data_IF_748503114106
#
_entry.id   IF_748503114106
#
_cell.length_a   1.000
_cell.length_b   1.000
_cell.length_c   1.000
_cell.angle_alpha   90.00
_cell.angle_beta   90.00
_cell.angle_gamma   90.00
#
_symmetry.space_group_name_H-M   'P 1'
#
loop_
_entity.id
_entity.type
_entity.pdbx_description
1 polymer ?
#
# COMPACT_ATOMS: atom_id res chain seq x y z
N UNK A 1 -23.46 2.93 10.97
CA UNK A 1 -23.01 1.80 10.30
C UNK A 1 -21.42 1.96 10.52
N UNK A 2 -20.49 1.09 10.62
CA UNK A 2 -19.23 1.09 11.01
C UNK A 2 -18.02 1.29 9.36
N UNK A 3 -17.83 2.42 9.31
CA UNK A 3 -16.99 2.37 7.74
C UNK A 3 -16.05 1.49 7.73
N UNK A 4 -15.92 0.79 6.61
CA UNK A 4 -14.96 -0.27 6.42
C UNK A 4 -13.17 0.54 6.31
N UNK A 5 -12.42 -0.42 6.72
CA UNK A 5 -10.69 0.89 7.19
C UNK A 5 -10.37 0.07 5.65
N UNK A 6 -9.65 0.95 5.45
CA UNK A 6 -8.91 0.45 4.18
C UNK A 6 -7.55 0.90 4.10
N UNK A 7 -7.02 1.46 4.97
CA UNK A 7 -5.50 2.25 5.74
C UNK A 7 -5.73 1.85 6.72
N UNK A 8 -4.31 1.83 7.73
CA UNK A 8 -4.29 2.19 9.33
C UNK A 8 -2.79 2.00 9.99
N UNK A 9 -2.29 3.27 9.89
CA UNK A 9 -1.17 3.95 10.56
C UNK A 9 -0.47 3.19 11.54
N UNK A 10 -1.86 2.41 12.70
CA UNK A 10 -1.15 1.57 13.73
C UNK A 10 -1.05 0.13 12.71
N UNK A 11 -1.93 -0.42 11.91
CA UNK A 11 -1.69 -1.74 11.36
C UNK A 11 -0.21 -1.48 10.49
N UNK A 12 -0.10 -0.44 9.76
CA UNK A 12 0.95 -0.36 8.92
C UNK A 12 2.23 -0.58 9.81
N UNK A 13 2.21 0.07 11.05
CA UNK A 13 3.37 0.47 12.33
C UNK A 13 3.42 -1.15 12.80
N UNK A 14 2.72 -2.12 13.22
CA UNK A 14 2.51 -3.00 13.12
C UNK A 14 3.42 -4.28 12.17
N UNK A 15 3.27 -4.24 11.05
CA UNK A 15 3.39 -4.67 10.05
C UNK A 15 5.24 -4.09 9.97
N UNK A 16 5.29 -2.58 9.73
CA UNK A 16 6.59 -2.23 9.59
C UNK A 16 7.57 -2.98 10.78
N UNK A 17 7.16 -3.10 11.68
CA UNK A 17 8.17 -3.59 13.10
C UNK A 17 8.27 -5.33 12.91
N UNK A 18 6.90 -5.85 12.32
CA UNK A 18 7.23 -7.48 12.28
C UNK A 18 8.51 -7.66 11.10
N UNK A 19 8.24 -6.85 9.86
CA UNK A 19 9.44 -6.72 8.86
C UNK A 19 10.53 -6.86 9.35
N UNK A 20 10.52 -5.20 10.46
CA UNK A 20 12.55 -5.19 10.87
C UNK A 20 12.69 -6.61 11.58
N UNK A 21 11.58 -6.87 12.52
CA UNK A 21 12.12 -8.03 13.32
C UNK A 21 12.63 -9.62 12.37
N UNK A 22 11.68 -9.62 11.03
CA UNK A 22 12.16 -10.36 9.93
C UNK A 22 13.51 -10.53 9.51
N UNK A 23 13.57 -9.50 9.26
CA UNK A 23 15.09 -9.10 8.48
C UNK A 23 15.82 -8.85 9.45
N UNK A 24 16.12 -8.44 10.98
CA UNK A 24 16.90 -9.01 11.86
C UNK A 24 16.55 -10.64 11.81
N UNK A 25 16.05 -11.55 11.57
CA UNK A 25 16.37 -12.85 12.45
C UNK A 25 16.58 -13.43 11.10
N UNK A 26 16.44 -12.62 9.52
CA UNK A 26 17.04 -13.64 8.56
C UNK A 26 18.44 -13.47 8.12
N UNK A 27 19.28 -12.19 8.84
CA UNK A 27 20.53 -11.62 8.82
C UNK A 27 20.98 -12.85 9.82
N UNK A 28 20.54 -12.92 11.58
CA UNK A 28 21.40 -14.09 12.42
C UNK A 28 21.34 -15.26 11.68
N UNK A 29 20.04 -16.22 10.86
CA UNK A 29 19.63 -17.39 9.98
C UNK A 29 20.85 -17.58 9.04
N UNK A 30 21.59 -16.59 8.34
CA UNK A 30 22.54 -16.25 7.18
C UNK A 30 23.68 -16.26 8.05
N UNK A 31 23.77 -15.63 9.01
CA UNK A 31 25.21 -16.28 9.69
C UNK A 31 25.28 -17.34 10.14
N UNK A 32 24.12 -18.13 10.53
CA UNK A 32 24.46 -19.76 11.37
C UNK A 32 24.46 -20.69 10.56
N UNK A 33 24.04 -20.52 9.01
CA UNK A 33 24.11 -20.87 7.49
C UNK A 33 25.30 -20.94 6.94
N UNK A 34 26.33 -19.78 7.41
CA UNK A 34 27.65 -19.71 7.07
C UNK A 34 28.12 -20.85 8.03
N UNK A 35 27.95 -20.31 9.43
CA UNK A 35 29.06 -21.22 10.48
C UNK A 35 28.30 -22.53 10.17
N UNK A 36 27.52 -23.23 9.68
CA UNK A 36 27.57 -24.93 9.83
C UNK A 36 27.93 -24.85 8.24
N UNK A 37 28.22 -24.24 7.41
CA UNK A 37 28.95 -24.40 5.84
C UNK A 37 30.39 -24.58 6.70
N UNK A 38 31.08 -23.55 7.30
CA UNK A 38 32.27 -23.49 7.91
C UNK A 38 32.68 -24.54 8.38
N UNK A 39 31.99 -25.70 9.24
CA UNK A 39 32.23 -26.37 10.00
C UNK A 39 31.92 -27.33 9.39
N UNK A 40 31.25 -27.74 8.33
CA UNK A 40 30.98 -29.01 7.12
C UNK A 40 32.19 -28.71 6.00
N UNK A 41 32.68 -27.98 5.89
CA UNK A 41 33.76 -27.47 5.04
C UNK A 41 35.16 -28.15 5.46
N UNK A 42 35.24 -27.95 7.27
CA UNK A 42 36.44 -28.72 7.89
C UNK A 42 36.16 -29.69 8.46
N UNK A 43 35.18 -30.14 8.33
CA UNK A 43 34.78 -32.03 8.21
C UNK A 43 35.19 -32.57 7.03
N UNK A 44 34.88 -31.86 5.86
CA UNK A 44 35.97 -32.99 4.91
C UNK A 44 37.33 -32.41 4.93
N UNK A 45 37.91 -31.29 5.04
CA UNK A 45 39.29 -31.52 5.18
C UNK A 45 40.11 -32.15 5.63
N UNK A 46 39.75 -32.92 7.07
CA UNK A 46 39.91 -33.67 7.84
C UNK A 46 40.39 -35.16 7.25
N UNK A 47 41.51 -35.83 6.52
CA UNK A 47 41.39 -37.01 5.75
C UNK A 47 41.38 -38.77 6.42
N UNK A 48 41.47 -38.40 7.84
CA UNK A 48 41.87 -39.55 8.69
C UNK A 48 40.58 -40.80 8.85
N UNK A 49 40.05 -41.06 8.63
CA UNK A 49 39.16 -42.58 8.76
C UNK A 49 39.23 -43.06 10.02
N UNK A 50 40.48 -42.76 11.28
CA UNK A 50 40.56 -44.00 12.00
C UNK A 50 40.76 -43.30 13.01
N UNK A 51 40.50 -41.95 12.81
CA UNK A 51 40.10 -41.56 14.58
C UNK A 51 38.46 -40.74 15.13
N UNK A 52 38.23 -41.07 16.10
CA UNK A 52 36.69 -40.96 17.03
C UNK A 52 37.09 -39.51 16.58
N UNK A 53 35.32 -39.21 16.00
CA UNK A 53 35.57 -37.75 15.95
C UNK A 53 35.04 -36.52 16.70
N UNK A 54 35.66 -35.30 17.20
CA UNK A 54 35.89 -34.57 18.02
C UNK A 54 34.35 -34.36 18.53
N UNK A 55 34.17 -34.86 19.81
CA UNK A 55 32.92 -34.38 20.45
C UNK A 55 32.52 -33.26 20.37
N UNK A 56 33.18 -32.42 20.41
CA UNK A 56 33.08 -30.87 20.76
C UNK A 56 32.81 -30.67 19.45
N UNK A 57 33.55 -30.90 18.11
CA UNK A 57 32.54 -30.74 16.78
C UNK A 57 31.08 -31.30 16.54
N UNK A 58 31.06 -32.19 16.96
CA UNK A 58 29.43 -32.84 16.76
C UNK A 58 28.64 -32.13 17.64
N UNK A 59 28.77 -31.71 19.10
CA UNK A 59 28.47 -30.61 19.64
C UNK A 59 27.15 -29.43 19.30
N UNK A 60 28.89 -28.74 18.49
CA UNK A 60 28.85 -27.44 17.90
C UNK A 60 27.89 -27.57 17.00
N UNK A 61 28.22 -28.81 15.75
CA UNK A 61 27.23 -28.58 14.36
C UNK A 61 25.87 -29.27 15.19
N UNK A 62 25.56 -29.64 16.48
CA UNK A 62 24.71 -29.86 16.58
C UNK A 62 23.51 -28.69 17.00
N UNK A 63 24.34 -27.80 17.89
CA UNK A 63 23.68 -26.56 18.24
C UNK A 63 23.47 -25.50 17.28
N UNK A 64 24.55 -25.67 16.28
CA UNK A 64 24.16 -24.21 14.92
C UNK A 64 23.02 -24.97 14.31
N UNK A 65 22.67 -25.95 14.34
CA UNK A 65 21.25 -26.90 13.57
C UNK A 65 20.39 -26.40 14.65
N UNK A 66 20.28 -26.68 16.05
CA UNK A 66 19.31 -26.99 16.15
C UNK A 66 19.05 -25.04 16.75
N UNK A 67 19.80 -23.68 16.47
CA UNK A 67 19.25 -22.26 16.52
C UNK A 67 19.09 -22.29 15.09
N UNK A 68 19.23 -22.78 13.99
CA UNK A 68 19.16 -22.27 12.62
C UNK A 68 17.51 -23.07 12.87
N UNK A 69 16.74 -24.33 13.14
CA UNK A 69 15.55 -24.97 13.65
C UNK A 69 14.49 -23.91 14.32
N UNK A 70 15.27 -23.55 15.18
CA UNK A 70 14.44 -22.27 16.26
C UNK A 70 14.42 -20.83 15.46
N UNK A 71 15.38 -20.63 14.95
CA UNK A 71 15.19 -19.46 13.68
C UNK A 71 13.77 -19.41 12.57
N UNK A 72 14.18 -20.63 12.32
CA UNK A 72 13.32 -20.79 10.97
C UNK A 72 11.86 -20.95 11.22
N UNK A 73 11.51 -21.24 12.88
CA UNK A 73 10.69 -21.01 13.60
C UNK A 73 9.82 -20.14 13.93
N UNK A 74 11.02 -19.30 14.64
CA UNK A 74 10.47 -17.40 14.78
C UNK A 74 10.46 -16.76 13.84
N UNK A 75 11.22 -16.99 12.09
CA UNK A 75 10.62 -16.88 10.98
C UNK A 75 9.52 -16.60 10.74
N UNK A 76 8.79 -17.92 10.68
CA UNK A 76 7.27 -18.01 9.81
C UNK A 76 6.11 -17.84 11.32
N UNK A 77 6.42 -17.70 12.57
CA UNK A 77 5.49 -16.99 13.04
C UNK A 77 5.47 -15.94 13.08
N UNK A 78 6.86 -14.96 12.93
CA UNK A 78 6.21 -13.30 12.59
C UNK A 78 5.67 -12.94 10.96
N UNK A 79 6.10 -13.79 10.06
CA UNK A 79 5.34 -13.90 8.94
C UNK A 79 3.87 -14.81 9.15
N UNK A 80 3.78 -15.53 9.65
CA UNK A 80 2.05 -15.31 9.99
C UNK A 80 1.58 -14.48 10.81
N UNK A 81 1.91 -13.52 11.54
CA UNK A 81 1.31 -12.31 12.17
C UNK A 81 1.36 -11.30 11.34
N UNK A 82 2.25 -11.29 10.46
CA UNK A 82 2.29 -10.03 9.00
C UNK A 82 0.84 -10.29 8.29
N UNK A 83 1.36 -11.81 8.15
CA UNK A 83 -0.28 -12.41 6.62
C UNK A 83 -1.57 -12.22 7.17
N UNK A 84 -1.16 -12.29 8.79
CA UNK A 84 -3.09 -12.18 9.96
C UNK A 84 -3.10 -10.90 9.92
N UNK A 85 -2.16 -9.55 10.05
CA UNK A 85 -2.68 -8.23 10.08
C UNK A 85 -3.17 -7.70 8.48
N UNK A 86 -2.24 -8.19 7.13
CA UNK A 86 -2.89 -7.68 6.23
C UNK A 86 -4.04 -8.25 5.73
N UNK A 87 -4.14 -9.55 6.02
CA UNK A 87 -5.66 -10.73 5.89
C UNK A 87 -6.84 -9.40 6.30
N UNK A 88 -6.42 -9.29 7.85
CA UNK A 88 -7.62 -8.72 8.59
C UNK A 88 -7.86 -7.43 8.11
N UNK A 89 -6.89 -6.74 7.59
CA UNK A 89 -7.44 -5.62 7.17
C UNK A 89 -8.12 -5.83 5.73
N UNK A 90 -7.94 -6.30 5.39
CA UNK A 90 -8.12 -6.89 3.80
C UNK A 90 -9.74 -7.44 3.44
N UNK A 91 -9.60 -8.66 4.01
CA UNK A 91 -11.15 -9.31 4.20
C UNK A 91 -12.31 -8.29 4.11
N UNK A 92 -12.13 -7.40 5.57
CA UNK A 92 -13.76 -6.52 5.46
C UNK A 92 -13.77 -5.99 4.01
N UNK A 93 -12.89 -4.74 3.26
CA UNK A 93 -13.01 -4.18 2.15
C UNK A 93 -13.30 -5.29 0.72
N UNK A 94 -12.73 -6.58 0.72
CA UNK A 94 -12.91 -7.90 -0.39
C UNK A 94 -14.33 -8.00 -0.19
N UNK A 95 -14.72 -7.92 1.22
CA UNK A 95 -16.28 -8.65 1.06
C UNK A 95 -17.04 -7.38 1.06
N UNK A 96 -17.06 -6.69 0.59
CA UNK A 96 -17.90 -5.32 0.45
C UNK A 96 -17.69 -5.04 -0.42
N UNK A 97 -16.48 -4.99 -1.19
CA UNK A 97 -16.61 -4.64 -2.47
C UNK A 97 -17.17 -6.17 -3.70
N UNK A 98 -17.10 -7.17 -2.94
CA UNK A 98 -17.25 -8.37 -3.92
C UNK A 98 -19.06 -8.45 -3.59
N UNK A 99 -19.76 -8.22 -2.46
CA UNK A 99 -21.17 -7.78 -2.30
C UNK A 99 -21.76 -6.45 -3.61
N UNK A 100 -21.12 -5.46 -3.70
CA UNK A 100 -21.46 -4.68 -4.84
C UNK A 100 -21.16 -4.61 -6.29
N UNK A 101 -20.15 -5.47 -6.88
CA UNK A 101 -19.65 -5.94 -7.58
C UNK A 101 -20.32 -7.37 -8.57
N UNK A 102 -20.61 -7.93 -7.00
CA UNK A 102 -21.31 -9.10 -8.27
C UNK A 102 -20.78 -10.40 -8.54
N UNK A 103 -21.21 -10.38 -9.79
CA UNK A 103 -20.50 -11.08 -11.29
C UNK A 103 -19.69 -10.39 -12.04
N UNK A 104 -19.94 -9.12 -11.61
CA UNK A 104 -18.59 -7.96 -12.53
C UNK A 104 -17.42 -8.32 -11.95
N UNK A 105 -16.57 -8.11 -12.93
CA UNK A 105 -15.27 -8.13 -12.68
C UNK A 105 -14.16 -7.45 -13.52
N UNK A 106 -14.68 -7.31 -14.68
CA UNK A 106 -13.40 -6.76 -15.74
C UNK A 106 -13.62 -4.69 -15.65
N UNK A 107 -14.74 -4.46 -15.23
CA UNK A 107 -14.80 -2.89 -14.77
C UNK A 107 -14.83 -2.74 -13.33
N UNK A 108 -14.66 -3.38 -12.81
CA UNK A 108 -14.96 -3.32 -11.04
C UNK A 108 -14.05 -2.55 -10.81
N UNK A 109 -13.79 -2.26 -9.15
CA UNK A 109 -12.83 -1.82 -8.52
C UNK A 109 -12.79 -3.11 -7.67
N UNK A 110 -11.42 -3.36 -7.69
CA UNK A 110 -10.77 -4.29 -6.49
C UNK A 110 -10.18 -3.99 -5.32
N UNK A 111 -10.20 -4.74 -3.79
CA UNK A 111 -9.71 -3.92 -2.54
C UNK A 111 -8.31 -3.23 -2.85
N UNK A 112 -7.41 -3.61 -3.79
CA UNK A 112 -6.00 -3.81 -3.38
C UNK A 112 -5.97 -2.18 -5.07
N UNK A 113 -7.08 -2.07 -5.62
CA UNK A 113 -7.19 -0.37 -6.72
C UNK A 113 -7.34 0.27 -5.24
N UNK A 114 -8.63 0.00 -4.32
CA UNK A 114 -8.86 0.45 -3.41
C UNK A 114 -7.76 1.51 -2.18
N UNK A 115 -6.84 0.82 -2.56
CA UNK A 115 -5.82 1.11 -1.45
C UNK A 115 -4.88 1.57 -1.91
N UNK A 116 -4.77 1.41 -3.24
CA UNK A 116 -3.59 1.94 -4.18
C UNK A 116 -4.52 3.59 -4.35
N UNK A 117 -5.42 3.81 -4.64
CA UNK A 117 -5.95 5.13 -4.38
C UNK A 117 -6.22 5.69 -3.53
N UNK A 118 -6.05 5.08 -1.94
CA UNK A 118 -6.02 6.07 -0.99
C UNK A 118 -4.31 6.22 -0.88
N UNK A 119 -3.30 5.36 -1.14
CA UNK A 119 -2.14 6.10 -0.83
C UNK A 119 -1.53 7.35 -1.93
N UNK A 120 -2.56 6.95 -3.20
CA UNK A 120 -1.98 7.94 -4.30
C UNK A 120 -2.37 9.39 -4.25
N UNK A 121 -3.93 9.19 -3.65
CA UNK A 121 -3.99 10.40 -2.70
C UNK A 121 -3.76 11.24 -2.01
N UNK A 122 -2.96 10.19 -0.91
CA UNK A 122 -2.42 10.52 0.34
C UNK A 122 -1.14 11.54 -0.20
N UNK A 123 -0.25 10.80 -1.27
CA UNK A 123 1.15 10.98 -1.74
C UNK A 123 0.20 12.85 -2.70
N UNK A 124 -0.56 12.61 -3.46
CA UNK A 124 -0.67 14.05 -4.03
C UNK A 124 -1.06 14.85 -3.33
N UNK A 125 -1.48 14.90 -2.51
CA UNK A 125 -1.87 15.77 -1.28
C UNK A 125 -1.07 16.26 -0.65
N UNK A 126 0.26 15.42 -0.37
CA UNK A 126 1.39 16.06 0.57
C UNK A 126 2.12 16.47 -0.12
N UNK A 127 2.50 16.15 -1.78
CA UNK A 127 2.91 16.39 -2.83
C UNK A 127 2.63 17.99 -2.91
N UNK A 128 1.43 18.54 -2.98
CA UNK A 128 0.49 19.77 -3.16
C UNK A 128 0.82 20.69 -1.59
N UNK A 129 2.07 20.17 -0.89
CA UNK A 129 1.73 20.76 0.64
C UNK A 129 0.86 20.54 1.79
N UNK A 130 -0.23 19.95 1.41
CA UNK A 130 -1.04 19.80 2.49
C UNK A 130 -0.73 19.31 3.91
N UNK A 131 -0.72 19.70 4.84
CA UNK A 131 -0.44 19.41 6.58
C UNK A 131 -0.86 17.86 6.81
N UNK A 132 -0.24 17.31 6.78
CA UNK A 132 -0.87 15.90 7.78
C UNK A 132 -2.23 16.36 8.78
N UNK A 133 -2.27 17.18 9.16
CA UNK A 133 -3.31 17.88 10.24
C UNK A 133 -4.55 18.19 9.18
N UNK A 134 -3.86 18.88 7.86
CA UNK A 134 -5.15 19.42 6.93
C UNK A 134 -5.55 18.21 6.44
N UNK A 135 -4.91 17.13 5.84
CA UNK A 135 -5.22 16.22 5.38
C UNK A 135 -6.44 15.45 5.61
N UNK A 136 -6.57 15.58 7.19
CA UNK A 136 -7.82 14.94 7.67
C UNK A 136 -9.49 15.80 7.76
N UNK A 137 -10.56 14.09 6.85
CA UNK A 137 -11.45 15.12 6.54
C UNK A 137 -11.66 14.99 5.08
N UNK A 138 -10.23 15.37 4.54
CA UNK A 138 -10.07 15.07 2.59
C UNK A 138 -11.13 13.66 2.30
N UNK A 139 -12.09 13.84 1.48
CA UNK A 139 -12.73 12.93 0.32
C UNK A 139 -12.11 12.67 -0.82
N UNK A 140 -11.86 11.63 -1.45
CA UNK A 140 -11.76 11.08 -2.81
C UNK A 140 -13.02 9.82 -3.45
N UNK A 141 -13.23 10.10 -4.30
CA UNK A 141 -14.12 9.56 -5.48
C UNK A 141 -13.59 9.09 -6.44
N UNK A 142 -14.14 8.05 -7.00
CA UNK A 142 -13.09 7.48 -8.21
C UNK A 142 -14.31 6.68 -8.57
N UNK A 143 -14.70 6.66 -10.30
CA UNK A 143 -15.26 5.14 -11.15
C UNK A 143 -14.20 5.16 -12.22
N UNK A 144 -13.71 4.42 -12.17
CA UNK A 144 -13.21 3.49 -13.51
C UNK A 144 -13.51 3.96 -14.48
N UNK A 145 -12.75 4.50 -15.74
CA UNK A 145 -12.96 4.48 -16.96
C UNK A 145 -13.97 3.49 -18.01
N UNK A 146 -14.50 3.86 -18.55
CA UNK A 146 -15.27 2.87 -19.50
C UNK A 146 -14.52 1.73 -20.63
N UNK A 147 -14.46 0.76 -21.24
CA UNK A 147 -13.66 0.34 -22.21
C UNK A 147 -13.76 1.17 -23.16
N UNK A 148 -12.71 1.44 -24.18
CA UNK A 148 -12.23 1.85 -25.11
C UNK A 148 -12.41 1.41 -26.41
N UNK A 149 -13.29 2.04 -26.96
CA UNK A 149 -13.36 1.52 -28.43
C UNK A 149 -12.93 2.48 -29.83
N UNK A 150 -12.32 2.47 -30.75
CA UNK A 150 -11.81 3.20 -31.64
C UNK A 150 -12.99 3.33 -32.61
N UNK A 151 -14.02 2.36 -32.88
CA UNK A 151 -15.00 2.22 -33.98
C UNK A 151 -16.58 2.86 -33.67
N UNK A 152 -16.82 3.85 -34.77
CA UNK A 152 -18.30 4.01 -34.00
C UNK A 152 -19.20 3.64 -33.54
N UNK A 153 -19.32 2.17 -34.06
CA UNK A 153 -20.19 1.27 -33.99
C UNK A 153 -19.87 0.49 -32.34
N UNK A 154 -18.73 0.44 -32.19
CA UNK A 154 -18.49 -0.16 -30.42
C UNK A 154 -18.57 0.73 -29.79
N UNK A 155 -18.78 1.89 -30.25
CA UNK A 155 -18.92 3.43 -28.87
C UNK A 155 -20.37 3.38 -28.94
N UNK A 156 -21.25 2.90 -29.52
CA UNK A 156 -22.65 2.70 -29.44
C UNK A 156 -23.38 1.75 -28.46
N UNK A 157 -22.10 0.60 -28.19
CA UNK A 157 -22.14 -0.56 -26.93
C UNK A 157 -22.44 -0.17 -26.07
N UNK A 158 -23.43 -1.59 -25.21
CA UNK A 158 -24.10 -1.30 -24.23
C UNK A 158 -23.35 -0.51 -22.86
N UNK A 159 -23.72 -0.15 -22.00
CA UNK A 159 -22.98 0.61 -20.93
C UNK A 159 -22.28 -1.14 -19.97
N UNK A 160 -21.24 -1.14 -19.41
CA UNK A 160 -20.83 -1.80 -18.40
C UNK A 160 -21.09 -1.57 -17.23
N UNK A 161 -20.98 -2.75 -16.33
CA UNK A 161 -21.00 -2.29 -14.94
C UNK A 161 -19.73 -2.16 -14.16
N UNK A 162 -19.73 -0.72 -13.41
CA UNK A 162 -18.71 -0.41 -13.18
C UNK A 162 -19.21 -0.28 -11.08
N UNK A 163 -18.07 0.06 -10.66
CA UNK A 163 -18.29 0.39 -9.20
C UNK A 163 -17.57 1.42 -8.85
N UNK A 164 -18.76 2.50 -8.12
CA UNK A 164 -17.56 3.81 -7.80
C UNK A 164 -17.75 3.72 -6.18
N UNK A 165 -16.78 4.35 -6.11
CA UNK A 165 -16.20 4.42 -4.41
C UNK A 165 -15.54 5.65 -3.55
N UNK A 166 -16.24 6.06 -2.87
CA UNK A 166 -15.87 7.45 -2.16
C UNK A 166 -15.57 7.10 -0.96
N UNK A 167 -13.80 7.18 -0.68
CA UNK A 167 -13.09 7.43 1.03
C UNK A 167 -13.08 8.61 1.63
N UNK A 168 -12.56 8.52 2.54
CA UNK A 168 -12.54 9.38 3.46
C UNK A 168 -10.79 9.37 4.07
N UNK A 169 -10.74 10.52 4.43
CA UNK A 169 -9.42 10.40 5.54
C UNK A 169 -9.37 10.90 6.61
N UNK A 170 -9.56 9.72 7.73
CA UNK A 170 -9.62 9.95 8.94
C UNK A 170 -8.66 10.41 9.92
N UNK A 171 -8.25 10.07 10.84
CA UNK A 171 -6.70 10.42 11.52
C UNK A 171 -5.96 9.19 11.76
N UNK A 172 -6.36 7.97 11.60
CA UNK A 172 -5.54 6.88 11.81
C UNK A 172 -5.52 6.09 10.41
N UNK A 173 -6.26 6.51 9.01
CA UNK A 173 -5.95 6.03 7.47
C UNK A 173 -7.14 6.17 6.99
N UNK A 174 -7.51 5.81 6.15
CA UNK A 174 -8.25 6.02 4.91
C UNK A 174 -9.47 4.85 5.39
N UNK A 175 -10.77 5.33 5.28
CA UNK A 175 -11.62 4.89 5.18
C UNK A 175 -13.23 4.40 4.28
N UNK A 176 -13.34 3.45 3.74
CA UNK A 176 -14.39 3.22 2.65
C UNK A 176 -16.11 3.96 3.18
N UNK A 177 -16.24 5.05 2.79
CA UNK A 177 -17.53 5.93 2.71
C UNK A 177 -18.95 5.20 2.28
N UNK A 178 -18.73 5.52 1.21
CA UNK A 178 -18.93 4.47 0.28
C UNK A 178 -18.56 3.79 -1.14
N UNK A 179 -19.89 2.26 -0.96
CA UNK A 179 -19.21 1.52 -2.15
C UNK A 179 -20.33 1.37 -3.39
N UNK A 180 -20.95 1.76 -4.12
CA UNK A 180 -22.09 1.64 -5.08
C UNK A 180 -21.95 1.00 -6.27
N UNK A 181 -22.52 0.18 -6.83
CA UNK A 181 -22.98 -0.21 -8.35
C UNK A 181 -22.96 0.94 -9.50
N UNK A 182 -22.09 1.41 -10.27
CA UNK A 182 -22.42 2.48 -10.69
C UNK A 182 -22.25 1.14 -12.81
N UNK A 183 -22.71 2.46 -13.71
CA UNK A 183 -22.57 2.03 -14.83
C UNK A 183 -21.55 2.81 -15.80
N UNK A 184 -20.75 2.11 -16.67
CA UNK A 184 -19.93 3.11 -17.34
C UNK A 184 -19.81 3.07 -19.06
N UNK A 185 -19.86 3.78 -19.42
CA UNK A 185 -20.31 3.80 -21.34
C UNK A 185 -18.75 3.88 -21.77
N UNK A 186 -19.14 3.25 -23.48
CA UNK A 186 -18.10 3.53 -23.78
C UNK A 186 -17.53 4.58 -24.08
N UNK A 187 -15.94 4.79 -24.00
CA UNK A 187 -14.94 5.83 -24.19
C UNK A 187 -15.41 7.11 -22.89
N UNK A 188 -16.07 7.02 -22.02
CA UNK A 188 -16.11 7.12 -20.91
C UNK A 188 -15.47 7.43 -20.27
N UNK A 189 -14.86 8.71 -19.64
CA UNK A 189 -13.46 9.42 -19.20
C UNK A 189 -13.32 8.56 -17.69
N UNK A 190 -12.62 8.21 -17.13
CA UNK A 190 -12.03 8.21 -15.82
C UNK A 190 -12.93 9.63 -14.69
N UNK A 191 -13.94 9.19 -13.49
CA UNK A 191 -14.15 10.51 -12.66
C UNK A 191 -13.66 10.23 -11.37
N UNK A 192 -12.42 10.82 -11.27
CA UNK A 192 -11.97 11.05 -10.39
C UNK A 192 -11.87 12.38 -9.33
N UNK A 193 -12.52 12.79 -8.36
CA UNK A 193 -12.56 13.94 -7.28
C UNK A 193 -12.01 13.54 -6.66
N UNK A 194 -11.55 14.70 -5.46
CA UNK A 194 -10.67 14.71 -4.67
C UNK A 194 -11.30 16.40 -3.75
N UNK A 195 -12.19 16.03 -2.61
CA UNK A 195 -12.65 17.02 -2.17
C UNK A 195 -12.20 17.23 -0.39
N UNK A 196 -10.95 18.53 -0.32
CA UNK A 196 -10.44 18.99 0.85
C UNK A 196 -10.97 20.10 1.25
N UNK A 197 -10.80 20.36 2.82
CA UNK A 197 -11.23 20.93 3.54
C UNK A 197 -10.52 22.14 3.35
N UNK A 198 -11.79 23.75 3.19
CA UNK A 198 -10.57 24.56 3.09
C UNK A 198 -9.44 25.29 3.81
N UNK A 199 -9.05 25.10 5.19
CA UNK A 199 -7.80 24.57 5.45
C UNK A 199 -6.65 24.25 5.01
N UNK A 200 -6.92 22.22 4.11
CA UNK A 200 -6.35 21.93 3.02
C UNK A 200 -5.85 22.89 1.67
N UNK A 201 -6.80 23.74 1.64
CA UNK A 201 -6.91 24.52 -0.11
C UNK A 201 -6.07 25.10 0.36
N UNK A 202 -6.18 26.04 1.28
CA UNK A 202 -4.96 27.20 2.07
C UNK A 202 -3.61 27.06 2.02
N UNK A 203 -3.43 25.71 2.71
CA UNK A 203 -2.26 25.28 2.42
C UNK A 203 -1.61 24.94 1.00
N UNK A 204 -2.46 24.20 0.29
CA UNK A 204 -2.22 24.34 -1.43
C UNK A 204 -2.17 25.65 -1.78
N UNK A 205 -2.52 26.95 -1.74
CA UNK A 205 -2.60 27.76 -1.77
C UNK A 205 -1.36 28.30 -1.62
N UNK A 206 -0.64 28.84 -0.49
CA UNK A 206 0.46 28.93 0.07
C UNK A 206 1.65 28.47 -0.37
N UNK A 207 1.39 26.74 -0.65
CA UNK A 207 2.52 26.21 -1.31
C UNK A 207 2.88 26.45 -2.80
N UNK A 208 1.88 26.76 -3.61
CA UNK A 208 1.60 27.10 -5.00
C UNK A 208 2.13 28.58 -5.28
N UNK A 209 1.82 29.38 -4.38
CA UNK A 209 2.13 30.59 -4.77
C UNK A 209 3.53 31.22 -3.90
N UNK A 210 4.28 29.97 -3.21
CA UNK A 210 5.43 30.33 -2.82
C UNK A 210 6.46 31.03 -3.85
N UNK A 211 7.24 32.14 -3.35
CA UNK A 211 8.24 32.66 -4.07
C UNK A 211 7.43 33.66 -5.63
N UNK A 212 6.25 33.47 -5.63
CA UNK A 212 5.71 34.48 -6.77
C UNK A 212 5.76 35.61 -6.71
N UNK A 213 5.67 36.54 -6.89
CA UNK A 213 5.45 37.75 -7.05
C UNK A 213 4.52 38.30 -8.28
N UNK A 214 3.45 38.73 -8.08
CA UNK A 214 2.65 39.35 -9.05
C UNK A 214 3.51 40.43 -9.18
N UNK A 215 3.35 41.12 -10.50
CA UNK A 215 3.92 42.14 -11.09
C UNK A 215 2.41 43.24 -11.21
N UNK A 216 2.20 44.09 -10.30
CA UNK A 216 0.59 44.84 -10.94
C UNK A 216 0.64 45.31 -12.54
N UNK A 217 -0.33 44.79 -13.25
CA UNK A 217 -0.25 45.37 -14.42
C UNK A 217 -0.25 47.13 -14.44
N UNK A 218 0.76 47.34 -15.66
CA UNK A 218 0.48 49.25 -15.42
C UNK A 218 -0.67 49.33 -16.10
N UNK A 219 -1.33 50.08 -15.28
CA UNK A 219 -2.94 50.97 -15.48
C UNK A 219 -2.55 51.49 -17.45
N UNK A 220 -3.27 51.05 -18.06
CA UNK A 220 -3.13 51.97 -19.08
C UNK A 220 -3.57 53.26 -18.97
N UNK A 221 -2.72 54.50 -18.88
CA UNK A 221 -2.36 55.59 -18.70
C UNK A 221 -3.81 56.49 -19.71
N UNK A 222 -5.02 56.77 -19.12
CA UNK A 222 -5.98 57.14 -20.15
C UNK A 222 -5.31 58.45 -20.13
N UNK A 223 -5.39 58.45 -21.45
CA UNK A 223 -4.51 60.03 -22.11
C UNK A 223 -5.79 60.92 -22.49
N UNK A 224 -6.23 61.69 -21.09
CA UNK A 224 -7.09 62.37 -21.45
C UNK A 224 -6.94 63.64 -22.56
N UNK A 225 -7.23 63.90 -23.87
CA UNK A 225 -6.94 65.04 -24.57
C UNK A 225 -7.66 66.58 -24.64
#
# INVERSE_FOLDING_TARGET
>A
MARTKVTSRKIDGQIAKLQNQINKLSMKRSDIIRRIEHLEQKFQECPNDNQPRDPKFQADLKSALRSRSLLDDQLENFREQQRHLETSLMNPLVEKLDLVNGKAQAHTLSASNVVFLARETEELLMNKGVTQKNIIGAEVSLRPAGKKASNAYAAKASSSITTRVRLRRVTDGWRLIEAKRDHCYVNQSEAKSVHVHPAAHADILRTATRGILVSPQPEQGTSVS
#
